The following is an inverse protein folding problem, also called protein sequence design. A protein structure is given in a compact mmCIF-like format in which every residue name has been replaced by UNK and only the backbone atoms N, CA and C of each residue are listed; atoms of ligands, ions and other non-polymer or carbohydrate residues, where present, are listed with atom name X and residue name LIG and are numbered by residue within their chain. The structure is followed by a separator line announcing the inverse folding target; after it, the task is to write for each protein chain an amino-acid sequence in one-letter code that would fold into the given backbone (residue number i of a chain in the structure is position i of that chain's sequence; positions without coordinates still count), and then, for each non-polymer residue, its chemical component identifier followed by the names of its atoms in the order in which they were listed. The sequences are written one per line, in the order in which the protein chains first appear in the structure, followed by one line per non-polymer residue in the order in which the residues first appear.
data_IF_451813627615
#
_entry.id   IF_451813627615
#
_cell.length_a   1.000
_cell.length_b   1.000
_cell.length_c   1.000
_cell.angle_alpha   90.00
_cell.angle_beta   90.00
_cell.angle_gamma   90.00
#
_symmetry.space_group_name_H-M   'P 1'
#
loop_
_entity.id
_entity.type
_entity.pdbx_description
1 polymer ?
#
# COMPACT_ATOMS: atom_id res chain seq x y z
N UNK A 1 -36.33 58.93 11.83
CA UNK A 1 -35.17 58.54 10.72
C UNK A 1 -34.55 57.17 11.71
N UNK A 2 -34.61 55.98 11.95
CA UNK A 2 -34.72 55.45 12.82
C UNK A 2 -34.73 53.95 12.53
N UNK A 3 -35.50 53.83 10.86
CA UNK A 3 -35.38 52.41 10.50
C UNK A 3 -34.38 51.94 9.70
N UNK A 4 -33.49 52.61 9.00
CA UNK A 4 -32.37 52.09 8.64
C UNK A 4 -31.71 51.62 8.88
N UNK A 5 -30.97 52.38 10.38
CA UNK A 5 -30.20 52.07 10.84
C UNK A 5 -29.96 50.37 11.55
N UNK A 6 -31.06 49.96 11.38
CA UNK A 6 -31.65 48.43 12.31
C UNK A 6 -30.98 47.58 11.05
N UNK A 7 -31.63 47.94 9.89
CA UNK A 7 -31.34 47.27 9.01
C UNK A 7 -29.92 46.75 8.29
N UNK A 8 -28.89 48.00 8.41
CA UNK A 8 -28.07 48.13 8.08
C UNK A 8 -26.28 47.20 9.53
N UNK A 9 -27.27 47.62 10.31
CA UNK A 9 -26.42 46.12 11.59
C UNK A 9 -27.12 44.73 11.32
N UNK A 10 -27.95 44.41 10.99
CA UNK A 10 -28.57 42.95 11.01
C UNK A 10 -27.68 42.45 9.59
N UNK A 11 -27.54 43.53 8.51
CA UNK A 11 -26.46 42.56 7.76
C UNK A 11 -25.16 42.71 7.91
N UNK A 12 -24.68 43.21 8.85
CA UNK A 12 -22.94 42.97 9.42
C UNK A 12 -23.10 42.48 10.02
N UNK A 13 -23.95 42.30 10.74
CA UNK A 13 -24.21 40.66 11.71
C UNK A 13 -24.17 39.24 11.15
N UNK A 14 -25.29 39.18 10.46
CA UNK A 14 -24.66 38.08 9.31
C UNK A 14 -23.52 37.81 8.70
N UNK A 15 -22.83 39.12 7.88
CA UNK A 15 -21.71 38.69 7.41
C UNK A 15 -20.17 38.48 8.77
N UNK A 16 -20.34 38.83 9.76
CA UNK A 16 -19.27 38.63 10.73
C UNK A 16 -19.94 37.00 11.24
N UNK A 17 -20.73 37.05 11.15
CA UNK A 17 -21.64 35.16 11.51
C UNK A 17 -21.14 34.51 10.76
N UNK A 18 -21.05 34.85 9.54
CA UNK A 18 -20.51 33.66 8.33
C UNK A 18 -18.90 33.85 8.08
N UNK A 19 -18.20 34.75 8.61
CA UNK A 19 -16.59 34.97 8.96
C UNK A 19 -16.06 34.01 10.03
N UNK A 20 -17.28 33.85 11.10
CA UNK A 20 -16.84 33.67 12.29
C UNK A 20 -16.81 31.55 12.50
N UNK A 21 -17.75 31.17 11.02
CA UNK A 21 -18.34 30.12 10.78
C UNK A 21 -17.45 29.51 9.35
N UNK A 22 -16.88 30.26 8.76
CA UNK A 22 -15.53 30.14 7.94
C UNK A 22 -14.09 30.22 8.70
N UNK A 23 -13.82 31.06 9.27
CA UNK A 23 -12.63 30.74 10.26
C UNK A 23 -12.57 29.76 11.19
N UNK A 24 -13.80 29.28 11.62
CA UNK A 24 -13.61 28.20 12.49
C UNK A 24 -13.38 26.06 11.86
N UNK A 25 -14.47 27.04 10.12
CA UNK A 25 -14.21 25.52 9.08
C UNK A 25 -12.56 25.33 8.83
N UNK A 26 -12.03 26.71 8.35
CA UNK A 26 -10.72 26.67 8.02
C UNK A 26 -9.64 26.08 9.24
N UNK A 27 -9.80 26.62 10.47
CA UNK A 27 -9.07 26.26 11.77
C UNK A 27 -9.51 24.83 11.99
N UNK A 28 -10.96 24.08 11.61
CA UNK A 28 -11.06 22.94 11.69
C UNK A 28 -10.13 21.61 10.78
N UNK A 29 -9.83 22.59 9.60
CA UNK A 29 -9.56 21.98 8.38
C UNK A 29 -7.80 21.97 8.43
N UNK A 30 -7.56 23.09 9.15
CA UNK A 30 -6.04 23.14 9.30
C UNK A 30 -5.07 21.92 10.34
N UNK A 31 -6.08 22.16 11.69
CA UNK A 31 -5.82 21.05 12.39
C UNK A 31 -6.13 19.59 12.64
N UNK A 32 -6.93 19.26 11.30
CA UNK A 32 -7.35 17.70 10.62
C UNK A 32 -6.46 17.31 9.84
N UNK A 33 -5.54 18.40 9.40
CA UNK A 33 -4.62 18.17 8.01
C UNK A 33 -2.93 17.99 8.55
N UNK A 34 -3.11 18.24 9.77
CA UNK A 34 -1.65 18.55 10.71
C UNK A 34 -1.46 17.18 12.00
N UNK A 35 -2.92 16.96 12.10
CA UNK A 35 -2.67 15.55 13.14
C UNK A 35 -2.83 14.38 12.76
N UNK A 36 -2.57 14.29 11.28
CA UNK A 36 -1.75 12.86 10.32
C UNK A 36 -0.51 13.00 10.93
N UNK A 37 -0.14 13.26 11.79
CA UNK A 37 1.53 12.71 12.08
C UNK A 37 1.38 10.77 12.00
N UNK A 38 0.66 10.47 12.71
CA UNK A 38 0.46 9.42 12.78
C UNK A 38 0.31 8.77 11.17
N UNK A 39 -0.36 9.44 10.24
CA UNK A 39 -0.32 8.48 9.02
C UNK A 39 1.33 8.76 8.43
N UNK A 40 2.28 9.32 8.73
CA UNK A 40 3.67 9.40 8.64
C UNK A 40 4.53 8.42 8.91
N UNK A 41 4.33 7.93 10.28
CA UNK A 41 4.90 6.89 10.68
C UNK A 41 4.62 5.36 10.59
N UNK A 42 3.39 5.04 9.95
CA UNK A 42 3.38 3.54 9.75
C UNK A 42 3.47 3.25 8.03
N UNK A 43 4.38 4.15 7.32
CA UNK A 43 5.24 4.18 5.95
C UNK A 43 6.60 3.66 6.19
N UNK A 44 7.27 3.81 7.58
CA UNK A 44 8.70 3.99 7.77
C UNK A 44 8.93 2.34 7.28
N UNK A 45 8.00 1.04 7.80
CA UNK A 45 9.21 -0.16 7.43
C UNK A 45 8.90 -0.93 6.18
N UNK A 46 9.59 -0.65 5.55
CA UNK A 46 10.01 -0.96 3.91
C UNK A 46 10.32 -2.70 4.03
N UNK A 47 9.81 -3.80 3.51
CA UNK A 47 10.36 -4.91 3.15
C UNK A 47 10.79 -5.48 1.55
N UNK A 48 11.86 -5.85 1.59
CA UNK A 48 12.57 -6.38 0.44
C UNK A 48 12.16 -7.82 0.31
N UNK A 49 11.10 -7.86 -1.19
CA UNK A 49 10.08 -8.88 -1.44
C UNK A 49 10.60 -8.99 -2.84
N UNK A 50 10.51 -10.64 -3.10
CA UNK A 50 10.43 -11.09 -4.68
C UNK A 50 9.57 -10.59 -5.54
N UNK A 51 10.45 -10.19 -6.89
CA UNK A 51 9.08 -9.58 -8.24
C UNK A 51 9.80 -10.14 -9.36
N UNK A 52 8.99 -10.17 -9.97
CA UNK A 52 9.15 -10.77 -11.91
C UNK A 52 9.70 -9.34 -12.26
N UNK A 53 10.81 -9.15 -12.74
CA UNK A 53 11.46 -8.06 -13.74
C UNK A 53 11.29 -8.16 -15.14
N UNK A 54 10.54 -9.13 -15.24
CA UNK A 54 10.06 -9.05 -17.07
C UNK A 54 8.58 -10.02 -16.71
N UNK A 55 7.78 -10.31 -17.89
CA UNK A 55 6.18 -10.83 -18.06
C UNK A 55 6.83 -12.71 -17.63
N UNK A 56 6.45 -13.66 -16.96
CA UNK A 56 6.88 -14.97 -16.53
C UNK A 56 5.23 -15.53 -17.07
N UNK A 57 5.70 -16.38 -17.86
CA UNK A 57 4.40 -17.16 -18.71
C UNK A 57 4.37 -18.24 -17.48
N UNK A 58 2.67 -18.73 -17.95
CA UNK A 58 1.90 -20.08 -17.22
C UNK A 58 2.69 -21.21 -17.64
N UNK A 59 3.25 -22.10 -16.78
CA UNK A 59 4.19 -22.88 -17.40
C UNK A 59 5.54 -23.18 -16.83
N UNK A 60 6.22 -22.06 -16.90
CA UNK A 60 7.67 -21.90 -16.84
C UNK A 60 8.09 -22.32 -15.91
N UNK A 61 9.29 -22.65 -15.97
CA UNK A 61 10.25 -23.04 -14.39
C UNK A 61 10.75 -21.51 -14.16
N UNK A 62 10.68 -21.26 -12.62
CA UNK A 62 11.13 -20.23 -12.16
C UNK A 62 12.65 -20.53 -12.25
N UNK A 63 13.44 -19.50 -12.58
CA UNK A 63 14.93 -19.23 -12.41
C UNK A 63 15.93 -18.04 -11.58
N UNK A 64 16.61 -18.55 -10.59
CA UNK A 64 17.06 -17.19 -10.15
C UNK A 64 17.31 -15.76 -10.68
N UNK A 65 17.59 -16.36 -12.22
CA UNK A 65 17.42 -14.69 -13.35
C UNK A 65 16.09 -14.18 -13.70
N UNK A 66 14.91 -14.47 -13.04
CA UNK A 66 13.53 -14.81 -13.52
C UNK A 66 12.85 -13.52 -11.92
N UNK A 67 14.05 -13.61 -10.92
CA UNK A 67 13.45 -13.03 -9.58
C UNK A 67 14.24 -11.83 -9.28
N UNK A 68 13.89 -10.62 -9.54
CA UNK A 68 14.24 -9.50 -8.59
C UNK A 68 14.38 -8.98 -7.19
N UNK A 69 14.41 -8.51 -6.83
CA UNK A 69 13.86 -8.10 -5.12
C UNK A 69 13.60 -6.65 -5.25
N UNK A 70 12.35 -6.47 -4.74
CA UNK A 70 12.21 -4.95 -4.42
C UNK A 70 11.80 -4.05 -3.01
N UNK A 71 11.07 -3.17 -2.18
CA UNK A 71 11.48 -2.87 -1.58
C UNK A 71 10.09 -2.26 -1.34
N UNK A 72 9.29 -2.67 -0.62
CA UNK A 72 7.69 -2.77 -0.40
C UNK A 72 7.35 -2.03 1.38
N UNK A 73 6.39 -0.93 1.41
CA UNK A 73 6.02 -0.61 2.68
C UNK A 73 5.45 -2.25 3.32
N UNK A 74 5.72 -2.73 4.83
CA UNK A 74 4.62 -3.95 4.53
C UNK A 74 3.68 -3.64 5.00
N UNK A 75 2.30 -2.64 5.03
CA UNK A 75 1.16 -2.63 4.96
C UNK A 75 0.74 -2.62 3.69
N UNK A 76 1.26 -2.67 2.61
CA UNK A 76 1.04 -2.62 0.78
C UNK A 76 1.50 -4.66 0.57
N UNK A 77 2.12 -5.49 1.55
CA UNK A 77 1.97 -6.37 1.45
C UNK A 77 0.95 -7.60 1.28
N UNK A 78 0.89 -8.49 0.29
CA UNK A 78 0.01 -9.68 0.67
C UNK A 78 -0.16 -10.26 2.09
N UNK A 79 -0.59 -11.10 2.42
CA UNK A 79 -0.30 -11.80 3.53
C UNK A 79 1.14 -12.90 3.63
N UNK A 80 1.42 -12.86 2.49
CA UNK A 80 2.57 -13.79 2.33
C UNK A 80 3.64 -13.71 0.72
N UNK A 81 4.48 -13.29 1.47
CA UNK A 81 5.15 -12.71 0.21
C UNK A 81 6.52 -13.28 0.08
N UNK A 82 7.66 -14.13 -1.11
CA UNK A 82 8.57 -14.76 -0.98
C UNK A 82 9.78 -13.64 -0.47
N UNK A 83 10.70 -13.47 0.64
CA UNK A 83 11.73 -13.30 0.97
C UNK A 83 12.74 -13.72 0.20
N UNK A 84 14.42 -12.64 0.11
CA UNK A 84 15.29 -13.63 0.01
C UNK A 84 15.72 -15.18 0.48
N UNK A 85 15.59 -15.66 1.68
CA UNK A 85 15.55 -16.84 2.19
C UNK A 85 14.45 -17.72 1.68
N UNK A 86 13.42 -17.49 0.72
CA UNK A 86 13.00 -18.36 0.61
C UNK A 86 13.56 -18.56 -1.14
N UNK A 87 13.84 -17.55 -1.86
CA UNK A 87 14.31 -17.59 -3.49
C UNK A 87 14.91 -19.41 -3.43
N UNK A 88 15.57 -20.09 -2.69
CA UNK A 88 16.06 -21.43 -2.62
C UNK A 88 14.78 -22.43 -3.12
N UNK A 89 13.70 -21.96 -2.59
CA UNK A 89 12.95 -22.80 -2.56
C UNK A 89 11.98 -23.02 -3.44
N UNK A 90 11.74 -21.51 -4.42
CA UNK A 90 10.94 -21.34 -5.08
C UNK A 90 11.32 -21.34 -6.71
N UNK A 91 12.86 -21.36 -6.99
CA UNK A 91 13.99 -21.75 -8.10
C UNK A 91 13.42 -23.44 -8.13
N UNK A 92 13.35 -23.16 -9.72
CA UNK A 92 13.22 -24.72 -10.13
C UNK A 92 11.55 -24.95 -10.32
N UNK A 93 10.49 -24.11 -9.14
CA UNK A 93 9.36 -24.74 -9.33
C UNK A 93 8.21 -23.86 -10.92
N UNK A 94 7.20 -24.63 -11.00
CA UNK A 94 6.47 -24.06 -12.53
C UNK A 94 5.28 -23.60 -11.93
N UNK A 95 5.20 -22.42 -12.47
CA UNK A 95 4.73 -21.21 -12.50
C UNK A 95 2.87 -21.61 -13.35
N UNK A 96 1.80 -21.60 -11.90
CA UNK A 96 0.77 -21.95 -12.60
C UNK A 96 0.27 -21.01 -13.34
N UNK A 97 -0.04 -19.43 -13.17
CA UNK A 97 -0.51 -18.38 -13.47
C UNK A 97 0.40 -17.85 -14.36
N UNK A 98 0.37 -16.73 -15.44
CA UNK A 98 0.73 -15.69 -16.18
C UNK A 98 1.18 -14.73 -14.64
N UNK A 99 2.68 -14.63 -14.75
CA UNK A 99 2.95 -13.15 -13.62
C UNK A 99 3.39 -12.03 -14.40
N UNK A 100 2.82 -10.84 -13.71
CA UNK A 100 2.90 -9.91 -15.05
C UNK A 100 4.19 -8.77 -14.61
N UNK A 101 5.39 -8.05 -15.25
CA UNK A 101 6.42 -7.31 -14.95
C UNK A 101 5.84 -6.65 -13.87
N UNK A 102 7.29 -6.85 -12.96
CA UNK A 102 6.83 -6.08 -11.81
C UNK A 102 5.99 -6.53 -10.90
N UNK A 103 5.45 -7.52 -10.67
CA UNK A 103 4.53 -7.95 -9.77
C UNK A 103 5.09 -8.51 -8.92
N UNK A 104 4.61 -8.67 -7.39
CA UNK A 104 4.91 -9.76 -6.51
C UNK A 104 5.08 -11.41 -6.85
N UNK A 105 6.15 -12.07 -6.23
CA UNK A 105 5.54 -13.62 -6.23
C UNK A 105 4.72 -13.86 -5.41
N UNK A 106 4.12 -14.52 -5.76
CA UNK A 106 3.43 -14.98 -4.94
C UNK A 106 3.32 -16.54 -4.51
N UNK A 107 2.86 -17.15 -3.47
CA UNK A 107 2.76 -18.69 -2.99
C UNK A 107 1.90 -19.58 -4.10
N UNK A 108 0.99 -18.83 -4.59
CA UNK A 108 -0.54 -18.84 -5.15
C UNK A 108 -0.28 -19.01 -6.98
N UNK A 109 0.99 -18.32 -7.16
CA UNK A 109 1.39 -18.10 -8.56
C UNK A 109 1.70 -19.57 -8.73
N UNK A 110 2.19 -20.39 -7.98
CA UNK A 110 3.00 -21.67 -8.35
C UNK A 110 2.09 -22.86 -8.29
N UNK A 111 2.07 -23.86 -8.72
CA UNK A 111 1.65 -25.01 -8.41
C UNK A 111 1.90 -25.48 -7.49
N UNK A 112 1.09 -26.18 -6.24
CA UNK A 112 1.32 -26.42 -4.96
C UNK A 112 2.79 -27.29 -4.82
N UNK A 113 3.77 -26.97 -3.93
CA UNK A 113 5.24 -27.22 -3.71
C UNK A 113 5.52 -28.72 -3.79
N UNK A 114 6.15 -29.35 -5.00
CA UNK A 114 6.78 -30.41 -4.69
C UNK A 114 7.73 -30.06 -3.56
N UNK A 115 7.60 -30.97 -2.49
CA UNK A 115 7.94 -31.28 -1.04
C UNK A 115 10.19 -31.39 -1.94
N UNK A 116 10.99 -30.74 -1.44
CA UNK A 116 12.34 -30.93 -2.09
C UNK A 116 12.60 -32.25 -0.96
N UNK A 117 13.41 -33.44 -1.66
CA UNK A 117 13.26 -34.10 -1.32
C UNK A 117 14.05 -34.65 0.12
N UNK A 118 14.43 -33.29 0.66
CA UNK A 118 15.44 -33.46 1.97
C UNK A 118 13.69 -32.63 3.30
N UNK A 119 12.93 -32.27 3.09
CA UNK A 119 12.16 -31.70 3.24
C UNK A 119 11.95 -30.58 3.89
N UNK A 120 12.93 -29.67 3.37
CA UNK A 120 13.49 -28.35 3.92
C UNK A 120 12.63 -27.01 3.28
N UNK A 121 11.47 -27.07 2.46
CA UNK A 121 10.89 -26.33 1.80
C UNK A 121 9.10 -26.29 2.58
N UNK A 122 8.84 -27.09 3.52
CA UNK A 122 7.42 -28.36 3.35
C UNK A 122 6.67 -27.05 4.42
N UNK A 123 6.63 -26.20 4.60
CA UNK A 123 5.37 -24.82 4.88
C UNK A 123 5.66 -24.20 3.89
N UNK A 124 4.65 -24.17 2.76
CA UNK A 124 3.99 -22.88 1.98
C UNK A 124 2.55 -23.52 2.17
N UNK A 125 1.87 -23.46 2.77
CA UNK A 125 0.23 -23.15 3.59
C UNK A 125 0.51 -22.29 4.44
#
# INVERSE_FOLDING_TARGET
MTMIALIRISKFAVVILFLVAASCLLAYAYKSSHTCSVCKTHYATQVEVASAPHVLQKGQRLTAADITFVKVPAYFLPSRVFSKEDVPCVVGQQLNNRVEEGALLLPSDFEEPRTRADGSCANWK
#
